data_IF_941547897884
#
_entry.id   IF_941547897884
#
_cell.length_a   1.000
_cell.length_b   1.000
_cell.length_c   1.000
_cell.angle_alpha   90.00
_cell.angle_beta   90.00
_cell.angle_gamma   90.00
#
_symmetry.space_group_name_H-M   'P 1'
#
loop_
_entity.id
_entity.type
_entity.pdbx_description
1 polymer ?
#
# COMPACT_ATOMS: atom_id res chain seq x y z
N UNK A 1 3.71 -51.81 8.73
CA UNK A 1 4.99 -50.99 8.42
C UNK A 1 4.78 -49.89 7.41
N UNK A 2 3.06 -49.58 6.86
CA UNK A 2 3.45 -48.50 5.99
C UNK A 2 2.57 -47.18 6.62
N UNK A 3 2.07 -47.41 8.29
CA UNK A 3 1.30 -46.42 8.67
C UNK A 3 2.51 -45.52 9.54
N UNK A 4 3.64 -46.01 10.38
CA UNK A 4 4.76 -45.16 10.58
C UNK A 4 5.83 -44.86 9.32
N UNK A 5 5.35 -45.07 8.06
CA UNK A 5 6.53 -44.23 7.42
C UNK A 5 6.03 -43.39 6.69
N UNK A 6 4.37 -43.07 6.85
CA UNK A 6 3.31 -41.99 6.28
C UNK A 6 3.71 -40.94 7.13
N UNK A 7 3.32 -41.22 9.23
CA UNK A 7 3.76 -40.40 9.81
C UNK A 7 4.55 -39.33 10.01
N UNK A 8 6.33 -40.89 9.67
CA UNK A 8 7.29 -39.53 9.44
C UNK A 8 7.17 -38.93 8.07
N UNK A 9 7.01 -39.20 7.24
CA UNK A 9 6.53 -38.14 6.36
C UNK A 9 6.12 -36.64 6.24
N UNK A 10 5.37 -36.73 6.80
CA UNK A 10 4.09 -35.76 7.23
C UNK A 10 5.15 -34.55 8.66
N UNK A 11 5.88 -35.12 9.48
CA UNK A 11 6.55 -34.81 10.42
C UNK A 11 7.95 -34.12 9.49
N UNK A 12 8.12 -34.89 8.38
CA UNK A 12 9.33 -34.28 7.66
C UNK A 12 8.99 -32.59 7.21
N UNK A 13 7.78 -32.42 6.88
CA UNK A 13 7.13 -31.44 6.18
C UNK A 13 6.87 -30.25 6.98
N UNK A 14 6.85 -30.54 8.22
CA UNK A 14 6.64 -29.31 9.32
C UNK A 14 8.30 -28.57 9.57
N UNK A 15 9.25 -28.85 8.65
CA UNK A 15 10.78 -28.18 9.60
C UNK A 15 11.11 -27.20 8.59
N UNK A 16 10.65 -26.68 8.39
CA UNK A 16 10.81 -25.53 6.76
C UNK A 16 9.80 -24.14 7.09
N UNK A 17 9.59 -23.68 8.12
CA UNK A 17 8.99 -21.89 7.74
C UNK A 17 9.24 -21.45 8.89
N UNK A 18 10.65 -21.17 9.24
CA UNK A 18 11.17 -19.75 10.40
C UNK A 18 10.84 -18.99 9.49
N UNK A 19 8.99 -18.55 9.27
CA UNK A 19 9.05 -17.11 9.41
C UNK A 19 9.07 -16.16 9.98
N UNK A 20 9.64 -15.29 9.77
CA UNK A 20 9.43 -13.92 10.55
C UNK A 20 8.38 -13.62 10.95
N UNK A 21 8.12 -13.43 12.65
CA UNK A 21 6.41 -13.21 13.02
C UNK A 21 6.70 -11.67 12.97
N UNK A 22 5.48 -11.16 12.69
CA UNK A 22 5.08 -9.54 12.73
C UNK A 22 5.83 -8.57 13.92
N UNK A 23 6.00 -9.33 15.00
CA UNK A 23 6.21 -8.91 16.24
C UNK A 23 7.80 -9.08 16.20
N UNK A 24 8.68 -9.85 15.73
CA UNK A 24 10.35 -9.67 15.26
C UNK A 24 10.80 -8.69 14.03
N UNK A 25 9.53 -8.57 13.36
CA UNK A 25 9.70 -7.25 12.01
C UNK A 25 9.33 -6.14 12.70
N UNK A 26 8.46 -6.02 13.35
CA UNK A 26 8.34 -4.32 14.54
C UNK A 26 9.38 -3.90 15.17
N UNK A 27 9.83 -5.23 16.10
CA UNK A 27 11.50 -5.14 16.91
C UNK A 27 12.64 -4.85 15.77
N UNK A 28 12.97 -5.46 15.35
CA UNK A 28 13.44 -5.18 14.12
C UNK A 28 13.65 -3.77 13.60
N UNK A 29 12.78 -3.01 13.42
CA UNK A 29 12.40 -1.65 12.70
C UNK A 29 12.66 -0.79 13.73
N UNK A 30 12.13 -1.42 15.01
CA UNK A 30 12.06 -0.13 16.05
C UNK A 30 13.54 0.18 16.66
N UNK A 31 14.28 -1.27 16.28
CA UNK A 31 16.18 -0.67 16.34
C UNK A 31 16.71 -0.05 15.70
N UNK A 32 16.05 -0.45 14.43
CA UNK A 32 16.79 0.35 13.37
C UNK A 32 16.43 1.69 12.99
N UNK A 33 14.98 2.01 13.99
CA UNK A 33 14.84 3.66 13.49
C UNK A 33 15.65 4.26 14.70
N UNK A 34 15.49 4.05 16.14
CA UNK A 34 16.31 4.12 17.23
C UNK A 34 17.63 4.62 16.97
N UNK A 35 18.23 2.77 16.63
CA UNK A 35 19.51 3.54 16.38
C UNK A 35 20.10 4.33 15.52
N UNK A 36 19.67 4.04 14.25
CA UNK A 36 20.25 4.71 13.56
C UNK A 36 19.19 5.84 12.58
N UNK A 37 18.33 6.38 12.67
CA UNK A 37 17.94 8.02 12.97
C UNK A 37 17.98 8.19 14.01
N UNK A 38 18.33 7.89 15.15
CA UNK A 38 17.72 8.65 16.26
C UNK A 38 16.90 9.40 16.80
N UNK A 39 16.00 8.10 16.57
CA UNK A 39 14.52 9.05 16.85
C UNK A 39 13.40 7.81 17.33
N UNK A 40 13.00 8.61 18.44
CA UNK A 40 11.79 7.86 19.21
C UNK A 40 10.92 6.95 18.63
N UNK A 41 10.72 5.46 18.88
CA UNK A 41 9.48 5.05 17.84
C UNK A 41 8.46 4.50 19.25
N UNK A 42 7.24 5.45 19.12
CA UNK A 42 6.11 5.58 19.90
C UNK A 42 5.12 3.93 19.36
N UNK A 43 5.07 3.82 18.39
CA UNK A 43 4.16 2.77 17.31
C UNK A 43 4.45 2.12 15.90
N UNK A 44 4.60 1.12 15.62
CA UNK A 44 4.60 0.91 14.62
C UNK A 44 3.35 -0.42 13.78
N UNK A 45 2.58 0.54 13.29
CA UNK A 45 1.35 -0.79 12.66
C UNK A 45 1.77 -1.47 11.32
N UNK A 46 1.47 -2.36 11.05
CA UNK A 46 1.68 -3.25 9.63
C UNK A 46 0.24 -2.74 8.89
N UNK A 47 0.24 -2.19 8.10
CA UNK A 47 -0.80 -1.36 7.43
C UNK A 47 -1.26 -2.75 5.98
N UNK A 48 -0.59 -3.26 5.50
CA UNK A 48 -0.45 -4.45 4.85
C UNK A 48 0.64 -5.28 4.35
N UNK A 49 0.60 -6.57 3.87
CA UNK A 49 1.85 -7.42 3.47
C UNK A 49 0.85 -8.25 2.51
N UNK A 50 1.85 -9.04 1.41
CA UNK A 50 1.40 -9.75 0.80
C UNK A 50 2.56 -10.58 0.09
N UNK A 51 2.61 -11.40 -0.30
CA UNK A 51 3.92 -12.06 -1.04
C UNK A 51 4.28 -11.38 -2.53
N UNK A 52 5.32 -11.46 -2.86
CA UNK A 52 6.07 -10.90 -4.40
C UNK A 52 6.03 -11.88 -5.43
N UNK A 53 5.44 -11.57 -5.89
CA UNK A 53 4.50 -12.60 -7.18
C UNK A 53 6.17 -12.73 -8.32
N UNK A 54 7.03 -12.02 -8.76
CA UNK A 54 7.80 -12.18 -9.06
C UNK A 54 9.37 -12.19 -8.71
N UNK A 55 9.42 -12.36 -6.67
CA UNK A 55 10.20 -12.55 -6.20
C UNK A 55 10.11 -13.51 -5.10
N UNK A 56 10.31 -14.75 -5.54
CA UNK A 56 9.73 -16.25 -4.72
C UNK A 56 10.25 -16.04 -3.20
N UNK A 57 9.46 -16.54 -2.34
CA UNK A 57 9.95 -16.63 -0.78
C UNK A 57 9.78 -15.14 -0.17
N UNK A 58 9.75 -14.03 -1.00
CA UNK A 58 9.85 -12.39 -0.64
C UNK A 58 8.72 -11.88 -0.29
N UNK A 59 8.28 -11.33 0.70
CA UNK A 59 7.17 -10.92 1.17
C UNK A 59 7.49 -9.29 1.49
N UNK A 60 6.41 -8.56 0.93
CA UNK A 60 6.22 -6.96 0.81
C UNK A 60 5.21 -6.30 2.63
N UNK A 61 6.35 -5.25 3.21
CA UNK A 61 5.58 -5.15 4.45
C UNK A 61 5.32 -4.10 4.47
N UNK A 62 4.11 -2.94 4.52
CA UNK A 62 3.94 -1.76 4.35
C UNK A 62 3.63 -1.48 5.86
N UNK A 63 4.31 -0.46 6.43
CA UNK A 63 4.46 -0.22 7.77
C UNK A 63 4.03 1.38 8.02
N UNK A 64 3.82 1.84 8.93
CA UNK A 64 3.01 3.19 9.79
C UNK A 64 4.13 3.19 11.04
N UNK A 65 5.23 3.91 11.15
CA UNK A 65 6.06 4.35 12.32
C UNK A 65 5.68 5.75 12.42
N UNK A 66 4.90 5.80 13.78
CA UNK A 66 4.81 6.66 14.30
C UNK A 66 6.04 6.87 15.35
N UNK A 67 6.89 8.34 14.81
CA UNK A 67 8.37 8.16 16.05
C UNK A 67 8.03 9.24 16.48
N UNK A 68 8.66 10.35 17.69
CA UNK A 68 9.20 11.42 17.86
C UNK A 68 10.46 11.60 16.86
N UNK A 69 10.27 12.91 16.22
CA UNK A 69 11.56 13.03 15.38
C UNK A 69 12.32 14.60 15.66
N UNK A 70 13.66 14.79 15.72
CA UNK A 70 13.76 16.39 16.55
C UNK A 70 14.00 17.40 15.11
N UNK A 71 13.39 17.81 15.19
CA UNK A 71 13.18 19.02 13.99
C UNK A 71 14.04 20.25 14.76
N UNK A 72 14.79 20.42 14.48
CA UNK A 72 15.55 21.94 14.90
C UNK A 72 15.69 21.66 16.42
N UNK A 73 15.00 22.63 17.15
CA UNK A 73 15.52 22.48 18.82
C UNK A 73 13.89 21.80 19.60
N UNK A 74 12.97 21.39 18.30
CA UNK A 74 11.71 20.66 18.74
C UNK A 74 11.76 19.71 18.46
N UNK A 75 10.96 18.82 19.32
CA UNK A 75 10.36 17.50 18.90
C UNK A 75 9.16 17.16 18.36
N UNK A 76 8.98 16.84 17.10
CA UNK A 76 7.23 16.80 16.94
C UNK A 76 7.56 15.25 16.36
N UNK A 77 6.23 15.21 16.54
CA UNK A 77 5.55 13.47 16.48
C UNK A 77 5.46 13.42 14.69
N UNK A 78 5.92 12.60 14.17
CA UNK A 78 5.83 12.22 12.75
C UNK A 78 5.48 10.80 12.34
N UNK A 79 4.66 10.63 11.30
CA UNK A 79 4.07 9.57 11.12
C UNK A 79 5.47 8.46 10.03
N UNK A 80 6.27 7.68 9.73
CA UNK A 80 7.13 7.70 8.96
C UNK A 80 6.70 6.16 7.94
N UNK A 81 6.37 5.90 6.77
CA UNK A 81 5.48 5.13 6.16
C UNK A 81 7.13 4.63 5.25
N UNK A 82 7.28 3.15 5.98
CA UNK A 82 8.47 2.29 5.55
C UNK A 82 7.43 0.83 4.90
N UNK A 83 8.81 0.41 3.95
CA UNK A 83 8.36 -0.66 3.03
C UNK A 83 9.71 -1.44 3.23
N UNK A 84 9.41 -2.95 4.21
CA UNK A 84 10.13 -3.88 4.25
C UNK A 84 9.90 -5.42 3.63
N UNK A 85 11.10 -5.86 3.33
CA UNK A 85 10.98 -7.10 2.44
C UNK A 85 11.65 -8.15 3.49
N UNK A 86 10.99 -9.53 3.52
CA UNK A 86 11.14 -10.04 4.26
C UNK A 86 11.22 -11.34 3.95
N UNK A 87 12.28 -12.29 4.02
CA UNK A 87 12.51 -13.77 3.30
C UNK A 87 12.95 -14.42 4.69
N UNK A 88 12.03 -15.56 4.79
CA UNK A 88 12.33 -16.82 5.55
C UNK A 88 12.85 -15.72 6.93
N UNK A 89 13.96 -15.82 7.69
CA UNK A 89 14.61 -14.95 9.14
C UNK A 89 15.47 -13.75 8.04
N UNK A 90 15.51 -13.32 6.84
CA UNK A 90 15.93 -11.89 6.50
C UNK A 90 14.81 -10.96 6.16
N UNK A 91 15.94 -10.10 6.56
CA UNK A 91 14.89 -8.50 6.25
C UNK A 91 16.10 -7.58 5.74
N UNK A 92 15.35 -6.39 4.46
CA UNK A 92 15.87 -5.99 4.02
C UNK A 92 14.72 -4.45 3.34
N UNK A 93 15.45 -3.63 3.11
CA UNK A 93 14.53 -2.03 3.73
C UNK A 93 14.79 -1.95 1.34
N UNK A 94 15.75 -2.59 1.19
CA UNK A 94 16.06 -2.36 -0.30
C UNK A 94 15.34 -3.60 -1.41
N UNK A 95 14.70 -4.17 -1.64
CA UNK A 95 14.75 -5.03 -2.74
C UNK A 95 14.75 -5.06 -4.17
N UNK A 96 15.71 -5.41 -4.53
CA UNK A 96 16.15 -4.60 -6.84
C UNK A 96 14.89 -5.96 -7.41
N UNK A 97 14.09 -5.42 -8.28
CA UNK A 97 13.83 -6.34 -9.41
C UNK A 97 14.71 -6.38 -10.20
N UNK A 98 14.90 -6.96 -11.03
CA UNK A 98 16.12 -7.47 -12.11
C UNK A 98 15.20 -6.31 -13.26
N UNK A 99 16.13 -5.62 -13.97
CA UNK A 99 15.86 -4.99 -15.28
C UNK A 99 15.07 -5.98 -16.35
N UNK A 100 14.75 -5.80 -17.30
CA UNK A 100 14.59 -6.17 -18.70
C UNK A 100 15.78 -6.65 -19.31
N UNK A 101 16.31 -7.67 -20.22
CA UNK A 101 17.50 -7.80 -20.93
C UNK A 101 16.49 -7.33 -22.56
N UNK A 102 16.82 -6.35 -23.05
CA UNK A 102 17.01 -5.51 -23.91
C UNK A 102 17.24 -6.63 -25.45
N UNK A 103 16.80 -6.55 -27.01
CA UNK A 103 16.94 -7.45 -27.74
C UNK A 103 18.60 -7.17 -28.19
N UNK A 104 19.28 -5.93 -27.95
CA UNK A 104 21.00 -5.86 -27.82
C UNK A 104 21.61 -6.39 -26.84
N UNK A 105 21.16 -6.88 -26.10
CA UNK A 105 21.71 -8.46 -25.13
C UNK A 105 21.97 -7.09 -23.52
N UNK A 106 21.98 -5.89 -24.03
CA UNK A 106 21.81 -5.00 -22.60
C UNK A 106 20.55 -4.62 -21.68
N UNK A 107 21.08 -4.97 -20.19
CA UNK A 107 20.10 -5.10 -18.98
C UNK A 107 19.68 -3.88 -18.63
N UNK A 108 18.35 -3.41 -18.83
CA UNK A 108 17.71 -2.24 -18.10
C UNK A 108 18.55 -2.16 -16.68
N UNK A 109 18.50 -0.80 -16.29
CA UNK A 109 18.56 -0.91 -14.64
C UNK A 109 17.55 -1.15 -13.98
N UNK A 110 18.29 -2.19 -12.50
CA UNK A 110 17.32 -2.47 -11.77
C UNK A 110 16.27 -1.66 -10.70
N UNK A 111 14.94 -2.09 -10.27
CA UNK A 111 14.16 -1.27 -10.28
C UNK A 111 13.81 -1.53 -8.44
N UNK A 112 13.80 -0.64 -7.77
CA UNK A 112 13.40 -0.72 -6.16
C UNK A 112 12.06 -1.48 -6.09
N UNK A 113 11.62 -2.36 -5.53
CA UNK A 113 10.39 -2.88 -5.20
C UNK A 113 9.38 -1.97 -4.51
N UNK A 114 9.84 -1.39 -3.48
CA UNK A 114 9.59 -0.04 -2.82
C UNK A 114 9.04 1.15 -3.97
N UNK A 115 9.21 0.94 -5.11
CA UNK A 115 8.80 2.08 -5.74
C UNK A 115 7.65 1.70 -6.52
N UNK A 116 7.77 0.51 -6.82
CA UNK A 116 6.84 -0.49 -7.53
C UNK A 116 5.43 -0.88 -7.08
N UNK A 117 5.77 -1.62 -5.61
CA UNK A 117 4.75 -2.05 -4.82
C UNK A 117 4.38 -1.48 -3.89
N UNK A 118 3.04 -1.25 -3.52
CA UNK A 118 1.61 -0.19 -2.68
C UNK A 118 0.93 -1.19 -1.55
N UNK A 119 0.28 -0.45 -0.66
CA UNK A 119 -0.12 -0.74 0.44
C UNK A 119 -1.53 -1.57 -0.20
N UNK A 120 -2.12 -2.29 0.45
CA UNK A 120 -3.61 -2.74 -0.58
C UNK A 120 -4.82 -1.40 0.57
N UNK A 121 -5.82 -0.85 -0.19
CA UNK A 121 -6.74 -0.46 0.27
C UNK A 121 -7.70 -1.37 1.46
N UNK A 122 -7.63 -0.84 2.32
CA UNK A 122 -8.62 -1.55 3.32
C UNK A 122 -10.20 -1.65 2.45
N UNK A 123 -10.43 -2.96 2.68
CA UNK A 123 -12.01 -3.34 2.31
C UNK A 123 -13.34 -2.10 2.59
N UNK A 124 -12.59 -1.51 3.68
CA UNK A 124 -14.18 -1.01 4.27
C UNK A 124 -14.08 0.60 3.52
N UNK A 125 -12.68 1.05 2.86
CA UNK A 125 -12.91 2.43 1.93
C UNK A 125 -14.07 1.52 0.40
N UNK A 126 -14.09 0.80 0.62
CA UNK A 126 -14.99 0.63 -0.73
C UNK A 126 -16.46 0.20 0.04
N UNK A 127 -17.03 1.37 0.02
CA UNK A 127 -18.66 1.62 0.94
C UNK A 127 -19.27 2.34 0.10
N UNK A 128 -20.67 1.79 -0.22
CA UNK A 128 -21.80 2.65 -0.96
C UNK A 128 -21.71 4.03 -1.04
N UNK A 129 -21.18 4.66 0.19
CA UNK A 129 -21.38 6.29 0.65
C UNK A 129 -20.61 6.89 -0.51
N UNK A 130 -19.27 6.40 -1.00
CA UNK A 130 -18.29 6.84 -2.00
C UNK A 130 -18.21 5.72 -3.27
N UNK A 131 -19.39 5.07 -3.65
CA UNK A 131 -19.90 4.53 -4.70
C UNK A 131 -20.31 5.17 -5.68
N UNK A 132 -20.00 5.67 -6.97
CA UNK A 132 -20.51 6.57 -7.90
C UNK A 132 -20.43 6.05 -9.65
N UNK A 133 -20.07 4.61 -9.40
CA UNK A 133 -20.19 4.23 -11.05
C UNK A 133 -19.70 3.13 -11.40
N UNK A 134 -19.96 2.44 -11.80
CA UNK A 134 -20.24 0.68 -12.57
C UNK A 134 -20.65 -0.14 -11.71
N UNK A 135 -20.45 -1.13 -11.60
CA UNK A 135 -21.26 -2.32 -10.35
C UNK A 135 -20.40 -2.47 -9.39
N UNK A 136 -21.39 -2.28 -7.53
CA UNK A 136 -20.31 -2.52 -6.17
C UNK A 136 -20.06 -3.81 -6.76
N UNK A 137 -20.67 -5.39 -7.01
CA UNK A 137 -20.09 -6.42 -7.12
C UNK A 137 -18.85 -6.89 -8.22
N UNK A 138 -18.49 -5.76 -8.77
CA UNK A 138 -17.18 -5.89 -9.97
C UNK A 138 -16.06 -6.57 -9.17
N UNK A 139 -15.47 -7.29 -9.91
CA UNK A 139 -14.46 -7.80 -9.32
C UNK A 139 -12.99 -7.34 -9.23
N UNK A 140 -13.17 -5.71 -9.93
CA UNK A 140 -12.05 -5.00 -9.61
C UNK A 140 -12.63 -3.55 -9.04
N UNK A 141 -12.41 -2.85 -7.92
CA UNK A 141 -12.66 -1.95 -7.35
C UNK A 141 -11.68 -0.82 -7.25
N UNK A 142 -11.66 0.43 -7.96
CA UNK A 142 -11.30 1.65 -7.66
C UNK A 142 -11.36 3.00 -6.56
N UNK A 143 -10.59 3.47 -6.12
CA UNK A 143 -10.76 4.20 -5.53
C UNK A 143 -9.35 5.46 -5.77
N UNK A 144 -10.41 6.29 -6.19
CA UNK A 144 -9.91 7.24 -6.51
C UNK A 144 -10.22 8.73 -5.73
N UNK A 145 -9.04 9.24 -5.28
CA UNK A 145 -9.08 11.09 -4.82
C UNK A 145 -8.35 11.61 -5.83
N UNK A 146 -9.93 12.91 -5.46
CA UNK A 146 -9.10 14.36 -6.48
C UNK A 146 -9.64 15.30 -5.68
N UNK A 147 -9.15 16.20 -6.51
CA UNK A 147 -9.17 17.42 -6.12
C UNK A 147 -9.91 18.18 -6.85
N UNK A 148 -11.09 19.12 -6.55
CA UNK A 148 -12.22 19.83 -7.88
C UNK A 148 -11.37 20.79 -8.32
N UNK A 149 -10.34 21.40 -7.71
CA UNK A 149 -9.14 22.54 -8.97
C UNK A 149 -7.88 22.03 -9.30
N UNK A 150 -7.61 20.93 -9.24
CA UNK A 150 -6.46 20.03 -9.91
C UNK A 150 -6.94 20.15 -11.31
N UNK A 151 -6.85 20.38 -12.79
CA UNK A 151 -6.53 20.41 -14.17
C UNK A 151 -5.97 18.49 -14.42
N UNK A 152 -5.12 18.08 -13.95
CA UNK A 152 -4.63 16.55 -14.07
C UNK A 152 -5.54 15.74 -13.35
N UNK A 153 -6.31 16.48 -12.51
CA UNK A 153 -7.52 15.31 -11.60
C UNK A 153 -8.73 15.54 -12.48
N UNK A 154 -8.99 16.66 -12.57
CA UNK A 154 -10.53 16.79 -13.60
C UNK A 154 -10.32 16.04 -15.23
N UNK A 155 -8.99 16.19 -15.51
CA UNK A 155 -8.64 15.16 -16.51
C UNK A 155 -8.92 13.45 -16.33
N UNK A 156 -8.25 13.57 -15.70
CA UNK A 156 -8.06 11.47 -15.51
C UNK A 156 -9.51 11.20 -14.41
N UNK A 157 -9.97 11.64 -13.91
CA UNK A 157 -11.64 11.15 -13.21
C UNK A 157 -12.48 10.96 -14.73
N UNK A 158 -12.66 11.81 -15.29
CA UNK A 158 -13.62 11.63 -16.64
C UNK A 158 -12.86 10.34 -17.65
N UNK A 159 -11.49 10.52 -18.03
CA UNK A 159 -11.30 9.39 -18.67
C UNK A 159 -11.35 7.67 -17.51
N UNK A 160 -11.48 7.91 -16.42
CA UNK A 160 -11.76 6.66 -15.08
C UNK A 160 -13.07 6.57 -15.46
N UNK A 161 -14.00 7.40 -15.07
CA UNK A 161 -15.53 7.23 -15.66
C UNK A 161 -16.00 6.91 -17.26
N UNK A 162 -15.10 7.21 -17.99
CA UNK A 162 -15.29 6.67 -19.53
C UNK A 162 -15.08 5.26 -19.33
N UNK A 163 -14.10 4.80 -18.95
CA UNK A 163 -13.58 3.30 -18.91
C UNK A 163 -14.78 2.42 -18.57
N UNK A 164 -15.16 3.04 -17.18
CA UNK A 164 -15.84 2.22 -15.74
C UNK A 164 -17.22 2.21 -16.17
N UNK A 165 -18.48 3.44 -17.42
CA UNK A 165 -18.98 3.27 -17.65
C UNK A 165 -19.49 2.24 -18.67
N UNK A 166 -18.35 1.75 -19.85
CA UNK A 166 -18.29 0.87 -20.59
C UNK A 166 -17.93 -0.28 -20.26
N UNK A 167 -17.60 -0.56 -19.21
CA UNK A 167 -17.35 -1.91 -18.46
C UNK A 167 -17.80 -2.05 -16.67
N UNK A 168 -19.31 -2.28 -16.83
CA UNK A 168 -19.96 -1.60 -15.27
C UNK A 168 -19.40 -3.03 -14.82
N UNK A 169 -19.88 -4.34 -15.37
CA UNK A 169 -19.33 -5.85 -14.42
C UNK A 169 -18.11 -5.49 -14.04
N UNK A 170 -17.11 -5.38 -14.44
CA UNK A 170 -15.52 -5.19 -14.04
C UNK A 170 -15.20 -4.49 -13.48
N UNK A 171 -15.83 -3.27 -13.37
CA UNK A 171 -15.54 -1.91 -12.51
C UNK A 171 -16.25 -1.64 -11.83
N UNK A 172 -16.17 -1.62 -10.47
CA UNK A 172 -16.85 -0.33 -9.12
C UNK A 172 -15.63 0.93 -9.26
N UNK A 173 -16.77 2.19 -8.88
CA UNK A 173 -15.89 3.11 -8.65
C UNK A 173 -16.48 3.79 -7.68
N UNK A 174 -14.94 3.92 -6.84
CA UNK A 174 -15.41 4.55 -5.45
C UNK A 174 -14.43 6.02 -5.60
N UNK A 175 -15.10 7.44 -4.90
CA UNK A 175 -14.72 8.53 -5.10
C UNK A 175 -14.41 9.49 -3.75
N UNK A 176 -13.47 9.95 -3.57
CA UNK A 176 -12.92 10.58 -2.67
C UNK A 176 -12.48 11.74 -2.62
N UNK A 177 -12.78 13.02 -1.76
CA UNK A 177 -12.65 14.27 -1.98
C UNK A 177 -11.01 14.70 -1.44
N UNK A 178 -10.50 15.14 -2.28
CA UNK A 178 -8.91 15.18 -1.56
C UNK A 178 -8.53 16.78 -1.76
N UNK A 179 -9.28 17.89 -1.26
CA UNK A 179 -8.94 19.26 -1.29
C UNK A 179 -7.68 19.66 -0.83
N UNK A 180 -6.91 19.68 -1.80
CA UNK A 180 -5.30 20.01 -1.96
C UNK A 180 -4.94 21.60 -1.29
N UNK A 181 -5.61 21.94 -0.11
CA UNK A 181 -5.95 23.33 0.01
C UNK A 181 -4.74 24.20 0.19
N UNK A 182 -3.26 23.96 0.35
CA UNK A 182 -1.83 24.24 0.36
C UNK A 182 -1.74 25.64 -1.26
N UNK A 183 -2.42 24.56 -2.23
CA UNK A 183 -1.90 25.29 -3.40
C UNK A 183 -3.63 25.43 -4.14
N UNK A 184 -4.72 25.08 -3.56
CA UNK A 184 -5.94 24.70 -3.93
C UNK A 184 -6.91 25.68 -3.02
N UNK A 185 -6.85 26.68 -2.55
CA UNK A 185 -7.13 27.26 -1.25
C UNK A 185 -9.11 26.87 -1.57
N UNK A 186 -9.31 27.64 -2.47
CA UNK A 186 -10.90 27.41 -2.93
C UNK A 186 -11.47 25.95 -2.92
N UNK A 187 -10.29 24.55 -3.14
CA UNK A 187 -11.20 23.39 -3.25
C UNK A 187 -11.56 22.87 -1.77
N UNK A 188 -11.22 23.91 -0.36
CA UNK A 188 -12.48 23.65 0.88
C UNK A 188 -13.49 23.91 0.79
N UNK A 189 -13.88 24.96 0.56
CA UNK A 189 -15.28 25.59 0.32
C UNK A 189 -16.29 24.55 -0.78
N UNK A 190 -15.44 24.66 -2.31
CA UNK A 190 -16.22 23.53 -2.98
C UNK A 190 -16.47 21.90 -2.42
N UNK A 191 -15.39 21.53 -2.26
CA UNK A 191 -15.17 20.16 -1.51
C UNK A 191 -16.59 20.00 -0.37
N UNK A 192 -16.38 21.14 0.44
CA UNK A 192 -17.68 21.31 1.56
C UNK A 192 -19.29 21.28 0.95
N UNK A 193 -19.25 21.72 -0.41
CA UNK A 193 -20.52 21.72 -0.89
C UNK A 193 -20.59 20.50 -1.66
N UNK A 194 -19.97 20.27 -2.15
CA UNK A 194 -20.02 18.58 -3.18
C UNK A 194 -20.49 18.15 -1.88
N UNK A 195 -20.07 17.63 -0.92
CA UNK A 195 -20.34 16.54 0.40
C UNK A 195 -21.59 16.78 0.32
N UNK A 196 -22.22 18.24 1.09
CA UNK A 196 -23.43 18.52 1.28
C UNK A 196 -24.10 17.64 -0.19
N UNK A 197 -24.10 18.06 -1.42
CA UNK A 197 -24.69 17.62 -2.32
C UNK A 197 -24.92 16.25 -2.35
N UNK A 198 -23.42 15.75 -2.42
CA UNK A 198 -23.41 14.02 -2.39
C UNK A 198 -24.97 13.72 -1.13
N UNK A 199 -24.77 14.04 0.06
CA UNK A 199 -25.57 13.71 1.09
C UNK A 199 -26.99 13.66 0.84
N UNK A 200 -27.45 14.61 -0.14
CA UNK A 200 -28.48 14.94 -0.74
C UNK A 200 -28.69 14.30 -1.63
N UNK A 201 -27.76 13.45 -2.35
CA UNK A 201 -28.62 12.81 -3.94
C UNK A 201 -28.53 13.73 -4.94
N UNK A 202 -27.89 14.75 -4.64
CA UNK A 202 -27.95 15.94 -6.27
C UNK A 202 -26.37 15.93 -6.97
#
# INVERSE_FOLDING_TARGET
MKLKLLITLIIMTLTQLNAMSDNNIKSYMQRYIENKMKAQVNQIDIISNYPIEDAKGWNVYFLSIKAKVKLGNSYQEATIPQTVFVKGNRITLKLLKKGKLNKDGKREKGKNYAKLLKPKVPIEAYNSKHFISGSENAPHKILIFTDPFCPHCKRKIREVLSIVNHNPEKYALYYYHFPLVKIHPASDVTTKAMHVLQKRGD
#
